data_IF_959294073404
#
_entry.id   IF_959294073404
#
_cell.length_a   1.000
_cell.length_b   1.000
_cell.length_c   1.000
_cell.angle_alpha   90.00
_cell.angle_beta   90.00
_cell.angle_gamma   90.00
#
_symmetry.space_group_name_H-M   'P 1'
#
loop_
_entity.id
_entity.type
_entity.pdbx_description
1 polymer ?
#
# COMPACT_ATOMS: atom_id res chain seq x y z
N UNK A 1 46.56 -50.35 -30.72
CA UNK A 1 47.04 -49.29 -30.11
C UNK A 1 46.88 -48.09 -29.42
N UNK A 2 46.07 -47.52 -29.33
CA UNK A 2 45.72 -46.41 -28.64
C UNK A 2 44.58 -45.84 -27.07
N UNK A 3 45.31 -45.66 -25.95
CA UNK A 3 44.43 -45.03 -25.30
C UNK A 3 43.30 -44.55 -25.54
N UNK A 4 42.23 -44.72 -24.51
CA UNK A 4 41.36 -43.69 -24.22
C UNK A 4 40.75 -43.64 -22.84
N UNK A 5 41.61 -43.30 -21.92
CA UNK A 5 40.85 -42.94 -20.77
C UNK A 5 39.49 -42.09 -20.91
N UNK A 6 38.50 -42.33 -20.08
CA UNK A 6 37.37 -42.07 -20.07
C UNK A 6 37.69 -41.96 -18.51
N UNK A 7 37.46 -40.77 -17.79
CA UNK A 7 37.25 -40.39 -16.52
C UNK A 7 35.98 -40.22 -16.25
N UNK A 8 35.70 -40.65 -15.31
CA UNK A 8 34.23 -41.16 -14.69
C UNK A 8 34.20 -40.33 -13.70
N UNK A 9 33.30 -39.00 -13.93
CA UNK A 9 33.24 -37.90 -12.17
C UNK A 9 31.65 -37.78 -12.02
N UNK A 10 30.95 -38.42 -11.05
CA UNK A 10 29.95 -38.61 -10.25
C UNK A 10 29.30 -37.66 -9.86
N UNK A 11 28.50 -37.60 -10.74
CA UNK A 11 27.53 -36.68 -10.84
C UNK A 11 27.13 -36.26 -9.49
N UNK A 12 27.24 -34.85 -9.02
CA UNK A 12 26.78 -34.21 -7.77
C UNK A 12 24.99 -34.37 -8.45
N UNK A 13 24.77 -34.79 -7.62
CA UNK A 13 22.89 -34.65 -7.21
C UNK A 13 23.00 -32.77 -6.63
N UNK A 14 22.52 -32.22 -7.51
CA UNK A 14 22.09 -31.30 -6.80
C UNK A 14 20.57 -31.04 -6.48
N UNK A 15 20.17 -31.71 -4.98
CA UNK A 15 19.34 -31.49 -4.15
C UNK A 15 18.35 -30.31 -4.57
N UNK A 16 17.67 -30.43 -5.84
CA UNK A 16 16.59 -29.57 -5.56
C UNK A 16 15.71 -29.66 -4.98
N UNK A 17 15.36 -29.14 -3.70
CA UNK A 17 14.43 -28.97 -2.78
C UNK A 17 13.14 -28.86 -3.63
N UNK A 18 12.30 -29.70 -4.07
CA UNK A 18 10.95 -29.48 -4.82
C UNK A 18 10.60 -28.23 -4.37
N UNK A 19 10.22 -26.94 -4.85
CA UNK A 19 9.97 -25.65 -4.03
C UNK A 19 8.27 -26.62 -3.97
N UNK A 20 7.68 -26.72 -3.06
CA UNK A 20 6.30 -26.84 -2.71
C UNK A 20 5.59 -25.32 -3.54
N UNK A 21 5.09 -25.94 -4.49
CA UNK A 21 4.25 -24.63 -5.37
C UNK A 21 3.00 -24.47 -3.91
N UNK A 22 3.00 -23.97 -3.53
CA UNK A 22 2.02 -23.50 -2.44
C UNK A 22 0.01 -23.43 -3.65
N UNK A 23 -0.62 -24.18 -3.32
CA UNK A 23 -2.13 -23.85 -4.18
C UNK A 23 -2.79 -22.79 -4.00
N UNK A 24 -1.96 -21.18 -3.65
CA UNK A 24 -2.47 -19.91 -3.80
C UNK A 24 -2.79 -19.38 -4.79
N UNK A 25 -3.92 -18.23 -4.62
CA UNK A 25 -4.78 -18.12 -6.12
C UNK A 25 -4.79 -16.52 -5.24
N UNK A 26 -4.07 -15.09 -6.14
CA UNK A 26 -4.03 -14.21 -5.58
C UNK A 26 -4.75 -13.38 -6.89
N UNK A 27 -5.43 -12.38 -6.57
CA UNK A 27 -5.97 -10.96 -7.23
C UNK A 27 -6.47 -9.80 -6.83
N UNK A 28 -6.04 -8.69 -7.14
CA UNK A 28 -5.60 -7.76 -7.27
C UNK A 28 -5.83 -6.27 -8.38
N UNK A 29 -5.96 -5.66 -8.05
CA UNK A 29 -6.35 -4.34 -8.97
C UNK A 29 -4.91 -3.97 -9.84
N UNK A 30 -3.61 -4.51 -9.39
CA UNK A 30 -2.79 -4.38 -10.13
C UNK A 30 -2.21 -5.52 -10.70
N UNK A 31 -1.13 -5.56 -11.95
CA UNK A 31 -0.65 -6.77 -11.69
C UNK A 31 0.55 -7.05 -11.19
N UNK A 32 1.47 -6.14 -10.72
CA UNK A 32 2.58 -6.22 -9.81
C UNK A 32 2.08 -6.07 -8.67
N UNK A 33 0.91 -5.87 -7.92
CA UNK A 33 0.66 -5.84 -6.74
C UNK A 33 0.14 -7.47 -6.69
N UNK A 34 -0.45 -8.16 -7.74
CA UNK A 34 -0.37 -9.50 -7.56
C UNK A 34 0.54 -10.59 -7.48
N UNK A 35 1.60 -10.08 -8.44
CA UNK A 35 2.95 -10.62 -8.88
C UNK A 35 3.87 -10.30 -7.40
N UNK A 36 3.51 -9.23 -6.79
CA UNK A 36 4.19 -9.31 -5.32
C UNK A 36 3.66 -10.08 -4.42
N UNK A 37 2.44 -10.20 -4.57
CA UNK A 37 1.81 -11.50 -3.31
C UNK A 37 2.14 -13.28 -4.05
N UNK A 38 2.30 -12.98 -5.00
CA UNK A 38 2.34 -14.65 -5.84
C UNK A 38 3.49 -14.81 -5.18
N UNK A 39 4.77 -14.07 -5.62
CA UNK A 39 6.11 -14.19 -5.10
C UNK A 39 6.31 -14.49 -4.21
N UNK A 40 5.70 -14.11 -3.20
CA UNK A 40 5.39 -14.03 -1.17
C UNK A 40 5.10 -15.70 -1.18
N UNK A 41 3.76 -15.95 -1.73
CA UNK A 41 3.66 -17.20 -1.87
C UNK A 41 4.36 -18.91 -2.46
N UNK A 42 5.01 -18.04 -3.39
CA UNK A 42 5.86 -19.34 -4.04
C UNK A 42 6.95 -19.17 -3.25
N UNK A 43 7.72 -17.94 -2.20
CA UNK A 43 8.56 -18.22 -1.44
C UNK A 43 8.55 -18.99 -0.25
N UNK A 44 6.87 -19.26 0.29
CA UNK A 44 6.15 -20.10 1.23
C UNK A 44 5.64 -19.62 2.37
N UNK A 45 5.73 -18.20 2.27
CA UNK A 45 4.90 -17.21 2.83
C UNK A 45 3.45 -17.51 2.68
N UNK A 46 2.82 -17.28 4.18
CA UNK A 46 1.24 -17.62 4.05
C UNK A 46 0.86 -16.30 3.67
N UNK A 47 -0.73 -16.68 3.59
CA UNK A 47 -1.65 -15.61 2.85
C UNK A 47 -1.46 -13.94 3.63
N UNK A 48 -1.10 -13.72 4.72
CA UNK A 48 -0.92 -12.57 5.29
C UNK A 48 0.40 -12.19 5.19
N UNK A 49 1.41 -12.92 4.94
CA UNK A 49 2.68 -12.70 4.12
C UNK A 49 2.49 -11.73 2.92
N UNK A 50 1.85 -12.31 2.17
CA UNK A 50 1.57 -12.39 0.76
C UNK A 50 0.24 -10.77 0.72
N UNK A 51 -0.28 -10.76 1.55
CA UNK A 51 -1.71 -9.83 1.71
C UNK A 51 -0.94 -8.20 2.10
N UNK A 52 0.33 -8.63 3.03
CA UNK A 52 1.33 -7.19 3.25
C UNK A 52 2.26 -7.06 2.21
N UNK A 53 2.29 -7.78 1.54
CA UNK A 53 3.38 -7.30 0.42
C UNK A 53 2.74 -6.89 -1.34
N UNK A 54 1.59 -7.36 -0.90
CA UNK A 54 0.36 -6.58 -1.60
C UNK A 54 -0.05 -5.57 -1.80
N UNK A 55 -0.50 -5.50 -0.36
CA UNK A 55 -0.70 -3.94 0.26
C UNK A 55 0.94 -2.55 -0.23
N UNK A 56 1.75 -3.29 0.51
CA UNK A 56 2.93 -2.39 0.25
C UNK A 56 3.05 -2.34 -1.49
N UNK A 57 2.93 -3.17 -2.57
CA UNK A 57 3.25 -3.33 -3.92
C UNK A 57 2.49 -1.55 -4.58
N UNK A 58 1.06 -2.30 -4.13
CA UNK A 58 -0.25 -1.59 -4.13
C UNK A 58 0.18 0.04 -4.35
N UNK A 59 0.64 0.54 -3.00
CA UNK A 59 1.28 2.22 -2.37
C UNK A 59 2.10 2.60 -3.58
N UNK A 60 2.74 1.34 -4.25
CA UNK A 60 3.36 1.90 -5.37
C UNK A 60 2.91 2.14 -7.04
N UNK A 61 2.12 0.92 -7.10
CA UNK A 61 1.72 0.68 -8.63
C UNK A 61 0.13 1.00 -8.32
N UNK A 62 -0.45 1.31 -7.58
CA UNK A 62 -1.53 2.03 -7.76
C UNK A 62 -2.05 3.47 -6.95
N UNK A 63 -0.99 4.25 -7.08
CA UNK A 63 -1.34 5.20 -7.17
C UNK A 63 -2.73 6.18 -7.38
N UNK A 64 -3.22 6.97 -5.89
CA UNK A 64 -4.56 7.46 -5.94
C UNK A 64 -5.76 6.53 -5.58
N UNK A 65 -4.76 4.80 -5.66
CA UNK A 65 -6.14 4.33 -4.65
C UNK A 65 -5.26 3.86 -3.61
N UNK A 66 -4.00 3.79 -3.52
CA UNK A 66 -3.66 3.02 -2.48
C UNK A 66 -2.45 4.27 -1.79
N UNK A 67 -2.14 4.30 -0.56
CA UNK A 67 -1.46 5.52 0.39
C UNK A 67 -0.97 4.55 1.63
N UNK A 68 0.65 4.89 1.68
CA UNK A 68 1.35 4.89 3.07
C UNK A 68 0.63 5.56 3.78
N UNK A 69 0.48 7.14 3.60
CA UNK A 69 -0.76 7.74 3.87
C UNK A 69 -1.97 7.54 4.57
N UNK A 70 -3.07 6.36 3.77
CA UNK A 70 -3.53 6.22 3.60
C UNK A 70 -4.63 5.36 5.50
N UNK A 71 -5.36 4.54 5.30
CA UNK A 71 -6.00 3.93 6.17
C UNK A 71 -6.97 2.41 5.31
N UNK A 72 -7.13 1.58 6.04
CA UNK A 72 -8.03 0.06 5.45
C UNK A 72 -8.26 -0.63 6.49
N UNK A 73 -8.97 -1.54 6.27
CA UNK A 73 -9.13 -3.07 6.56
C UNK A 73 -8.73 -4.12 6.07
N UNK A 74 -8.52 -5.49 7.09
CA UNK A 74 -8.18 -6.40 6.41
C UNK A 74 -8.90 -7.96 7.09
N UNK A 75 -9.93 -8.33 6.30
CA UNK A 75 -10.68 -8.98 6.64
C UNK A 75 -10.45 -10.23 6.63
N UNK A 76 -10.12 -11.46 7.44
CA UNK A 76 -9.36 -12.86 7.15
C UNK A 76 -10.09 -14.09 8.36
N UNK A 77 -9.99 -15.09 7.41
CA UNK A 77 -10.13 -16.55 8.39
C UNK A 77 -8.95 -17.21 7.93
N UNK A 78 -8.21 -17.00 9.21
CA UNK A 78 -7.24 -18.20 9.58
C UNK A 78 -7.76 -19.45 9.61
N UNK A 79 -6.97 -20.49 9.02
CA UNK A 79 -6.94 -22.15 9.32
C UNK A 79 -7.30 -22.13 11.18
N UNK A 80 -7.94 -22.75 11.80
CA UNK A 80 -8.02 -23.36 12.81
C UNK A 80 -7.96 -22.05 14.00
N UNK A 81 -8.39 -20.65 13.63
CA UNK A 81 -8.88 -19.55 14.49
C UNK A 81 -10.54 -18.62 13.74
N UNK A 82 -10.82 -18.30 14.78
CA UNK A 82 -12.12 -17.33 14.44
C UNK A 82 -12.00 -16.42 13.05
N UNK A 83 -12.51 -15.63 12.58
CA UNK A 83 -12.85 -14.76 11.69
C UNK A 83 -12.23 -13.79 12.76
N UNK A 84 -11.61 -12.80 11.77
CA UNK A 84 -10.96 -11.41 12.59
C UNK A 84 -11.39 -10.20 11.37
N UNK A 85 -11.26 -8.71 11.87
CA UNK A 85 -10.59 -7.99 10.65
C UNK A 85 -9.83 -6.77 11.40
N UNK A 86 -8.82 -6.60 10.66
CA UNK A 86 -7.90 -5.85 11.14
C UNK A 86 -8.21 -4.55 10.95
N UNK A 87 -9.29 -3.64 11.83
CA UNK A 87 -9.26 -2.22 11.48
C UNK A 87 -8.19 -1.37 11.52
N UNK A 88 -7.71 -0.61 10.81
CA UNK A 88 -6.62 0.55 10.48
C UNK A 88 -7.07 1.88 9.80
N UNK A 89 -8.39 2.14 9.88
CA UNK A 89 -8.91 3.32 8.86
C UNK A 89 -8.62 4.33 9.67
N UNK A 90 -8.34 5.29 8.71
CA UNK A 90 -8.46 6.96 9.16
C UNK A 90 -8.91 7.45 10.61
N UNK A 91 -8.72 8.06 11.06
CA UNK A 91 -8.89 8.13 12.41
C UNK A 91 -9.39 10.04 11.90
N UNK A 92 -10.35 10.94 11.95
CA UNK A 92 -10.57 12.22 12.50
C UNK A 92 -9.94 12.56 13.48
N UNK A 93 -8.81 13.81 13.23
CA UNK A 93 -8.03 14.61 14.09
C UNK A 93 -8.67 15.09 15.33
N UNK A 94 -8.32 15.09 16.42
CA UNK A 94 -9.20 15.18 17.71
C UNK A 94 -9.34 16.17 18.00
N UNK A 95 -8.99 17.49 17.40
CA UNK A 95 -8.97 18.86 17.22
C UNK A 95 -9.17 20.10 16.01
N UNK A 96 -10.73 19.74 16.05
CA UNK A 96 -11.05 20.78 14.39
C UNK A 96 -10.32 21.83 14.89
N UNK A 97 -9.89 22.43 13.30
CA UNK A 97 -9.32 23.70 13.34
C UNK A 97 -9.96 25.01 13.19
N UNK A 98 -9.96 25.91 13.67
CA UNK A 98 -10.93 27.00 12.75
C UNK A 98 -11.29 27.13 11.63
N UNK A 99 -12.27 27.42 10.52
CA UNK A 99 -13.11 27.18 9.39
C UNK A 99 -11.85 27.91 8.45
N UNK A 100 -12.14 29.30 8.92
CA UNK A 100 -11.14 30.38 8.65
C UNK A 100 -9.70 29.92 8.29
N UNK A 101 -8.89 29.03 9.11
CA UNK A 101 -7.63 28.69 8.86
C UNK A 101 -7.83 27.27 8.44
N UNK A 102 -8.90 27.12 7.98
CA UNK A 102 -8.40 25.56 7.14
C UNK A 102 -8.87 25.68 6.02
N UNK A 103 -7.34 24.64 5.06
CA UNK A 103 -7.43 24.55 3.38
C UNK A 103 -8.83 23.52 3.07
N UNK A 104 -9.65 23.50 3.33
CA UNK A 104 -10.61 23.24 2.71
C UNK A 104 -11.48 23.28 1.51
N UNK A 105 -11.58 22.76 0.50
CA UNK A 105 -12.31 23.38 -1.00
C UNK A 105 -12.61 22.46 -1.74
N UNK A 106 -13.65 22.57 -2.31
CA UNK A 106 -14.40 21.75 -3.31
C UNK A 106 -13.62 21.37 -4.49
N UNK A 107 -13.73 20.09 -5.08
CA UNK A 107 -13.32 20.13 -7.04
C UNK A 107 -14.58 19.18 -6.82
N UNK A 108 -14.74 19.33 -8.36
CA UNK A 108 -15.36 18.12 -9.31
C UNK A 108 -14.17 17.25 -9.81
N UNK A 109 -14.98 16.07 -9.65
CA UNK A 109 -14.25 15.15 -9.90
C UNK A 109 -15.45 14.66 -11.31
N UNK A 110 -14.92 14.74 -12.73
CA UNK A 110 -16.14 14.11 -13.74
C UNK A 110 -15.33 12.65 -14.02
N UNK A 111 -16.26 11.30 -13.68
CA UNK A 111 -16.60 10.28 -14.31
C UNK A 111 -17.17 9.89 -15.48
N UNK A 112 -17.44 10.96 -16.62
CA UNK A 112 -18.07 11.10 -17.84
C UNK A 112 -20.10 11.07 -17.34
N UNK A 113 -19.91 10.23 -17.04
CA UNK A 113 -21.58 9.73 -16.44
C UNK A 113 -22.11 10.22 -15.49
N UNK A 114 -21.34 10.66 -14.31
CA UNK A 114 -21.63 10.91 -13.20
C UNK A 114 -20.55 12.48 -12.67
N UNK A 115 -20.70 12.64 -12.41
CA UNK A 115 -19.91 13.78 -11.14
C UNK A 115 -19.58 13.91 -9.56
N UNK A 116 -18.99 13.73 -8.95
CA UNK A 116 -18.97 14.21 -7.69
C UNK A 116 -17.98 15.19 -6.86
N UNK A 117 -18.91 15.90 -6.71
CA UNK A 117 -17.70 16.99 -5.36
C UNK A 117 -16.89 16.32 -4.33
N UNK A 118 -15.53 16.31 -4.63
CA UNK A 118 -14.85 16.02 -3.56
C UNK A 118 -14.13 17.42 -2.72
N UNK A 119 -14.21 17.43 -1.18
CA UNK A 119 -12.94 18.36 -0.59
C UNK A 119 -11.65 18.21 -0.24
N UNK A 120 -10.25 18.70 -0.97
CA UNK A 120 -9.57 18.83 -0.52
C UNK A 120 -8.74 19.64 -0.29
N UNK A 121 -7.63 20.15 -0.26
CA UNK A 121 -6.45 20.55 1.13
C UNK A 121 -6.20 20.25 2.40
N UNK A 122 -5.15 20.59 2.82
CA UNK A 122 -4.47 19.78 4.27
C UNK A 122 -5.77 19.64 5.38
N UNK A 123 -6.56 20.30 4.97
CA UNK A 123 -8.19 20.04 6.16
C UNK A 123 -8.98 19.42 5.68
N UNK A 124 -8.35 18.42 4.76
CA UNK A 124 -8.80 16.96 4.50
C UNK A 124 -8.08 15.47 5.04
N UNK A 125 -7.03 16.23 5.88
CA UNK A 125 -6.27 15.17 5.85
C UNK A 125 -6.99 14.66 6.99
N UNK A 126 -6.72 13.23 7.43
CA UNK A 126 -7.37 12.34 8.63
C UNK A 126 -6.12 11.87 8.69
N UNK A 127 -5.97 10.96 9.99
CA UNK A 127 -4.56 10.41 10.60
C UNK A 127 -4.47 9.67 10.14
N UNK A 128 -3.39 9.21 9.75
CA UNK A 128 -3.21 7.92 8.61
C UNK A 128 -2.84 6.25 9.66
N UNK A 129 -3.73 5.53 9.46
CA UNK A 129 -3.77 4.18 10.01
C UNK A 129 -3.12 2.91 8.96
N UNK A 130 -2.32 2.86 7.94
CA UNK A 130 -2.10 2.18 6.96
C UNK A 130 -0.87 1.12 8.01
N UNK A 131 0.51 2.35 8.05
CA UNK A 131 1.55 1.69 8.45
C UNK A 131 1.30 1.34 9.63
N UNK A 132 0.59 1.37 10.32
CA UNK A 132 0.01 0.73 12.09
C UNK A 132 -0.68 -0.07 11.88
N UNK A 133 -1.60 -0.14 10.80
CA UNK A 133 -2.11 -1.69 10.92
C UNK A 133 -1.08 -2.93 9.93
N UNK A 134 -0.75 -2.33 9.25
CA UNK A 134 0.17 -3.54 8.11
C UNK A 134 1.23 -4.01 9.33
N UNK A 135 1.67 -3.33 10.08
CA UNK A 135 2.79 -3.52 10.90
C UNK A 135 2.42 -4.39 11.92
N UNK A 136 0.98 -4.08 12.60
CA UNK A 136 0.37 -4.47 13.58
C UNK A 136 -0.13 -6.17 13.37
N UNK A 137 -0.60 -6.02 11.83
CA UNK A 137 -0.69 -8.06 11.11
C UNK A 137 0.84 -8.53 10.86
N UNK A 138 1.83 -7.92 10.58
CA UNK A 138 3.00 -8.56 10.38
C UNK A 138 3.63 -9.27 11.55
N UNK A 139 3.75 -8.53 12.84
CA UNK A 139 4.23 -8.48 14.35
C UNK A 139 3.13 -10.07 14.75
N UNK A 140 2.16 -9.98 14.00
CA UNK A 140 0.87 -11.22 14.59
C UNK A 140 0.47 -12.42 13.61
N UNK A 141 0.90 -12.06 13.22
CA UNK A 141 -0.04 -12.99 11.42
C UNK A 141 1.15 -13.48 10.52
N UNK A 142 2.59 -12.51 10.63
CA UNK A 142 3.46 -12.76 9.09
C UNK A 142 4.36 -13.86 9.44
N UNK A 143 5.18 -14.51 8.23
CA UNK A 143 5.97 -15.84 9.11
C UNK A 143 7.40 -15.06 8.47
N UNK A 144 7.38 -14.22 7.88
CA UNK A 144 8.45 -13.96 6.87
C UNK A 144 8.86 -12.54 7.41
N UNK A 145 10.12 -12.09 7.44
CA UNK A 145 10.42 -10.87 7.86
C UNK A 145 10.12 -9.69 6.97
N UNK A 146 9.94 -8.39 7.42
CA UNK A 146 9.16 -7.43 6.66
C UNK A 146 9.95 -6.76 5.93
N UNK A 147 11.46 -7.02 5.68
CA UNK A 147 11.99 -6.36 4.49
C UNK A 147 12.05 -7.75 3.05
N UNK A 148 11.45 -8.76 3.41
CA UNK A 148 11.07 -9.58 2.44
C UNK A 148 9.77 -9.06 1.84
N UNK A 149 8.71 -9.15 2.61
CA UNK A 149 7.74 -8.55 2.41
C UNK A 149 7.29 -6.97 1.55
N UNK A 150 8.40 -5.91 1.84
CA UNK A 150 8.56 -5.13 1.28
C UNK A 150 9.35 -4.81 -0.05
N UNK A 151 10.34 -5.62 -0.27
CA UNK A 151 11.34 -5.86 -1.53
C UNK A 151 10.40 -6.05 -2.75
N UNK A 152 9.26 -6.60 -3.03
CA UNK A 152 8.46 -6.08 -4.16
C UNK A 152 8.72 -4.93 -4.46
N UNK A 153 7.70 -4.11 -3.62
CA UNK A 153 7.57 -2.85 -3.65
C UNK A 153 8.61 -1.66 -3.73
N UNK A 154 9.77 -2.64 -3.07
CA UNK A 154 11.06 -1.56 -3.00
C UNK A 154 11.39 -1.56 -4.80
N UNK A 155 11.41 -2.97 -5.00
CA UNK A 155 12.28 -3.50 -6.47
C UNK A 155 10.95 -2.12 -7.53
N UNK A 156 9.75 -2.43 -7.63
CA UNK A 156 8.82 -1.80 -7.90
C UNK A 156 9.06 -0.80 -8.37
N UNK A 157 9.48 0.56 -7.30
CA UNK A 157 9.33 1.77 -7.09
C UNK A 157 11.33 2.55 -7.71
N UNK A 158 11.78 1.50 -7.37
CA UNK A 158 13.42 1.62 -8.39
C UNK A 158 13.46 1.29 -9.91
N UNK A 159 13.12 0.57 -10.01
CA UNK A 159 12.70 -0.16 -11.63
C UNK A 159 11.60 0.95 -12.36
N UNK A 160 10.69 1.45 -11.64
CA UNK A 160 9.06 1.80 -11.82
C UNK A 160 8.52 1.13 -12.48
N UNK A 161 7.17 1.32 -12.34
CA UNK A 161 5.91 0.75 -12.75
C UNK A 161 5.45 1.51 -14.22
N UNK A 162 5.28 0.67 -15.30
CA UNK A 162 4.72 1.12 -16.39
C UNK A 162 3.34 1.76 -16.01
N UNK A 163 2.80 2.95 -16.86
CA UNK A 163 1.39 3.48 -16.64
C UNK A 163 0.73 2.44 -17.65
N UNK A 164 -0.47 2.29 -16.82
CA UNK A 164 -1.36 1.20 -17.93
C UNK A 164 -2.69 2.18 -18.02
N UNK A 165 -3.83 1.80 -19.04
CA UNK A 165 -4.80 2.83 -19.99
C UNK A 165 -5.87 3.04 -18.18
N UNK A 166 -6.34 2.04 -17.48
CA UNK A 166 -6.74 2.34 -16.27
C UNK A 166 -6.44 3.54 -15.19
N UNK A 167 -4.71 3.30 -14.71
CA UNK A 167 -4.37 4.37 -14.28
C UNK A 167 -4.19 5.60 -14.59
N UNK A 168 -4.17 5.56 -15.99
CA UNK A 168 -4.24 6.94 -16.45
C UNK A 168 -5.38 7.53 -16.23
N UNK A 169 -6.84 6.66 -16.89
CA UNK A 169 -7.78 7.49 -16.51
C UNK A 169 -8.29 7.62 -15.57
N UNK A 170 -7.76 6.89 -14.02
CA UNK A 170 -8.43 7.41 -12.97
C UNK A 170 -7.54 8.82 -12.78
N UNK A 171 -6.31 9.07 -13.07
CA UNK A 171 -5.58 10.09 -12.77
C UNK A 171 -5.87 11.33 -13.59
N UNK A 172 -6.57 11.08 -14.91
CA UNK A 172 -7.52 12.01 -15.72
C UNK A 172 -8.84 12.56 -14.27
N UNK A 173 -9.39 11.81 -13.91
CA UNK A 173 -10.36 11.56 -13.42
C UNK A 173 -10.18 12.57 -11.92
N UNK A 174 -8.91 12.26 -11.14
CA UNK A 174 -8.67 13.16 -10.19
C UNK A 174 -7.56 14.31 -10.90
N UNK A 175 -7.16 14.77 -11.57
CA UNK A 175 -5.96 15.34 -12.26
C UNK A 175 -6.56 16.49 -11.08
N UNK A 176 -7.55 17.83 -10.72
CA UNK A 176 -7.69 18.89 -10.20
C UNK A 176 -6.97 18.07 -8.63
N UNK A 177 -6.98 17.32 -8.07
CA UNK A 177 -6.64 16.74 -6.84
C UNK A 177 -4.89 16.54 -7.19
N UNK A 178 -4.70 15.96 -7.68
CA UNK A 178 -3.21 16.17 -8.08
C UNK A 178 -2.76 17.59 -8.70
N UNK A 179 -3.28 18.29 -9.60
CA UNK A 179 -2.74 19.62 -9.50
C UNK A 179 -2.87 20.42 -8.14
N UNK A 180 -3.58 19.91 -6.89
CA UNK A 180 -3.53 20.94 -5.63
C UNK A 180 -2.13 21.36 -5.20
N UNK A 181 -0.80 20.82 -5.51
CA UNK A 181 -0.03 21.60 -5.26
C UNK A 181 1.43 20.74 -6.61
N UNK A 182 2.18 21.36 -6.72
CA UNK A 182 3.20 21.38 -7.80
C UNK A 182 4.02 19.69 -7.19
N UNK A 183 4.19 19.64 -6.21
CA UNK A 183 4.87 18.98 -5.58
C UNK A 183 4.19 17.60 -5.89
N UNK A 184 2.85 17.62 -5.51
CA UNK A 184 1.78 16.47 -5.72
C UNK A 184 2.40 16.36 -7.51
N UNK A 185 1.35 17.05 -8.18
CA UNK A 185 1.80 16.94 -9.78
C UNK A 185 3.05 16.18 -10.30
N UNK A 186 4.32 16.84 -9.89
CA UNK A 186 5.45 15.92 -10.23
C UNK A 186 5.49 14.75 -10.13
N UNK A 187 4.67 13.98 -8.59
CA UNK A 187 5.10 12.81 -8.55
C UNK A 187 3.96 11.88 -9.62
N UNK A 188 3.16 12.59 -10.53
CA UNK A 188 2.40 12.34 -11.27
C UNK A 188 2.57 12.72 -12.93
N UNK A 189 3.88 13.55 -12.78
CA UNK A 189 3.78 14.52 -14.65
C UNK A 189 4.51 13.19 -15.48
N UNK A 190 4.29 13.54 -16.94
CA UNK A 190 5.00 12.75 -18.18
C UNK A 190 6.64 12.91 -17.84
N UNK A 191 7.37 12.20 -17.81
CA UNK A 191 9.02 12.62 -18.18
C UNK A 191 8.88 13.07 -19.55
N UNK A 192 8.25 13.14 -20.52
CA UNK A 192 8.24 13.77 -21.80
C UNK A 192 7.70 15.74 -21.44
N UNK A 193 7.06 15.66 -21.22
CA UNK A 193 5.79 16.91 -20.77
C UNK A 193 5.65 17.07 -19.24
N UNK A 194 6.37 17.65 -18.45
CA UNK A 194 6.38 17.75 -17.33
C UNK A 194 5.19 18.51 -16.46
N UNK A 195 4.57 19.04 -17.55
CA UNK A 195 2.94 19.97 -17.55
C UNK A 195 1.98 19.05 -17.45
N UNK A 196 1.76 17.76 -18.08
CA UNK A 196 0.97 16.98 -18.21
C UNK A 196 1.07 15.66 -17.12
N UNK A 197 0.24 14.94 -17.27
CA UNK A 197 0.27 13.70 -16.71
C UNK A 197 0.79 12.33 -17.47
N UNK A 198 0.85 11.57 -16.54
CA UNK A 198 1.92 10.82 -16.95
C UNK A 198 1.14 10.11 -18.26
N UNK A 199 1.75 9.29 -19.50
CA UNK A 199 0.78 9.01 -20.63
C UNK A 199 1.11 6.75 -20.19
N UNK A 200 -0.20 6.81 -20.82
CA UNK A 200 0.23 5.48 -21.11
C UNK A 200 1.51 4.44 -21.47
N UNK A 201 1.69 4.02 -20.89
CA UNK A 201 3.39 3.19 -21.78
C UNK A 201 4.47 4.12 -20.84
N UNK A 202 4.24 5.32 -20.92
CA UNK A 202 5.25 5.52 -19.59
C UNK A 202 5.92 4.64 -18.40
N UNK A 203 7.39 4.69 -18.11
CA UNK A 203 7.39 4.41 -16.76
C UNK A 203 7.86 5.28 -15.59
N UNK A 204 7.24 5.21 -14.42
CA UNK A 204 7.41 6.12 -13.54
C UNK A 204 8.07 5.05 -12.20
N UNK A 205 9.20 5.83 -12.15
CA UNK A 205 10.25 5.79 -11.11
C UNK A 205 10.08 6.57 -9.82
N UNK A 206 9.73 5.92 -8.24
CA UNK A 206 9.61 6.49 -7.27
C UNK A 206 11.01 5.95 -6.05
N UNK A 207 12.04 6.98 -6.47
CA UNK A 207 13.33 6.36 -5.42
C UNK A 207 12.58 7.04 -3.86
N UNK A 208 12.32 8.27 -3.93
CA UNK A 208 11.92 8.29 -2.57
C UNK A 208 11.11 7.91 -1.76
N UNK A 209 10.24 6.85 -1.99
CA UNK A 209 9.04 5.71 -1.91
C UNK A 209 10.22 4.75 -1.93
N UNK A 210 10.85 4.12 -2.34
CA UNK A 210 11.77 3.08 -1.84
C UNK A 210 13.01 3.35 -1.17
N UNK A 211 12.81 4.42 -0.69
CA UNK A 211 14.10 5.08 0.26
C UNK A 211 13.46 5.16 1.79
N UNK A 212 12.05 5.22 1.94
CA UNK A 212 11.10 5.50 2.53
C UNK A 212 10.58 3.61 3.38
N UNK A 213 10.61 2.86 2.17
CA UNK A 213 10.28 1.74 2.93
C UNK A 213 11.41 1.23 3.52
N UNK A 214 12.35 1.50 2.92
CA UNK A 214 14.07 0.48 3.47
C UNK A 214 14.17 1.49 4.94
N UNK A 215 14.05 2.59 5.02
CA UNK A 215 13.79 3.22 6.53
C UNK A 215 12.70 2.52 7.10
N UNK A 216 11.50 2.68 6.62
CA UNK A 216 10.62 2.03 7.64
C UNK A 216 10.92 0.27 7.92
N UNK A 217 11.08 -0.35 7.13
CA UNK A 217 11.34 -1.56 7.86
C UNK A 217 13.18 -1.80 8.45
N UNK A 218 13.47 -0.69 8.77
CA UNK A 218 14.82 -0.73 9.49
C UNK A 218 14.51 -0.12 11.02
N UNK A 219 13.10 1.35 11.05
CA UNK A 219 12.83 1.74 12.07
C UNK A 219 11.06 1.33 12.46
N UNK A 220 10.77 0.65 11.62
CA UNK A 220 9.33 -0.11 11.63
C UNK A 220 8.06 1.40 12.18
N UNK A 221 7.55 1.30 13.04
CA UNK A 221 6.26 2.02 13.42
C UNK A 221 6.75 3.66 13.74
N UNK A 222 8.01 3.81 14.21
CA UNK A 222 8.39 4.37 15.09
C UNK A 222 8.75 6.31 14.14
N UNK A 223 9.09 5.61 12.65
CA UNK A 223 9.46 6.30 11.75
C UNK A 223 8.50 7.12 11.74
N UNK A 224 6.97 6.92 11.21
CA UNK A 224 5.95 7.34 11.04
C UNK A 224 5.49 7.92 12.23
N UNK A 225 4.59 7.59 12.94
CA UNK A 225 4.55 7.32 14.18
C UNK A 225 4.96 8.33 15.44
N UNK A 226 6.59 8.61 15.53
CA UNK A 226 7.30 8.94 16.80
C UNK A 226 8.35 10.13 16.49
N UNK A 227 8.37 9.23 14.82
CA UNK A 227 9.83 10.18 13.88
C UNK A 227 9.89 11.19 13.17
N UNK A 228 10.33 11.45 11.89
CA UNK A 228 10.85 12.75 11.24
C UNK A 228 9.59 12.64 10.43
N UNK A 229 8.85 11.61 9.59
CA UNK A 229 8.07 11.20 8.64
C UNK A 229 6.85 11.97 9.20
N UNK A 230 6.29 11.69 10.28
CA UNK A 230 5.37 12.03 11.23
C UNK A 230 5.20 13.21 11.25
N UNK A 231 6.52 14.11 12.06
CA UNK A 231 6.86 15.69 12.48
C UNK A 231 6.36 16.27 10.47
N UNK A 232 7.36 15.71 9.72
CA UNK A 232 6.75 16.39 8.40
C UNK A 232 5.27 16.35 8.14
N UNK A 233 4.73 15.24 8.29
CA UNK A 233 3.53 15.70 7.55
C UNK A 233 2.12 16.63 8.59
N UNK A 234 3.00 16.45 9.96
CA UNK A 234 2.32 17.41 10.99
C UNK A 234 2.53 18.79 10.73
N UNK A 235 4.05 18.97 10.61
CA UNK A 235 4.62 20.08 10.09
C UNK A 235 3.67 20.97 8.71
N UNK A 236 3.35 20.21 8.03
CA UNK A 236 3.31 20.58 6.51
C UNK A 236 1.32 20.95 6.68
N UNK A 237 0.65 19.84 7.73
CA UNK A 237 -0.69 20.31 7.95
C UNK A 237 -0.61 21.37 8.88
N UNK A 238 0.30 21.70 9.94
CA UNK A 238 -0.18 23.15 10.52
C UNK A 238 0.29 24.25 9.84
N UNK A 239 1.13 24.26 8.98
CA UNK A 239 1.35 25.61 8.32
C UNK A 239 0.60 25.86 6.57
N UNK A 240 -0.16 24.74 6.63
CA UNK A 240 -1.23 24.94 5.08
C UNK A 240 -2.43 24.33 5.23
N UNK A 241 -3.04 24.79 6.98
CA UNK A 241 -4.45 25.18 7.02
C UNK A 241 -4.95 23.25 7.05
N UNK A 242 -4.44 22.74 7.93
CA UNK A 242 -4.64 21.07 8.14
C UNK A 242 -5.24 21.05 9.54
N UNK A 243 -5.79 19.58 9.38
CA UNK A 243 -6.17 19.78 11.30
C UNK A 243 -5.67 18.94 11.98
N UNK A 244 -4.74 18.01 11.35
CA UNK A 244 -3.64 16.89 12.21
C UNK A 244 -3.00 17.69 12.99
N UNK A 245 -1.98 16.69 14.14
CA UNK A 245 -1.33 17.31 14.80
C UNK A 245 -0.25 16.12 15.36
N UNK A 246 0.67 16.07 16.23
CA UNK A 246 1.14 14.92 16.35
C UNK A 246 0.74 14.40 17.45
N UNK A 247 -0.04 14.50 18.54
CA UNK A 247 -0.78 13.93 19.52
C UNK A 247 -1.50 12.99 18.72
N UNK A 248 -2.23 13.10 17.72
CA UNK A 248 -3.11 12.58 16.70
C UNK A 248 -2.56 11.18 16.29
N UNK A 249 -1.37 11.31 15.67
CA UNK A 249 -0.08 10.20 15.31
C UNK A 249 0.34 9.09 16.57
N UNK A 250 0.50 10.04 17.78
CA UNK A 250 0.84 9.52 18.69
C UNK A 250 0.05 8.36 19.39
N UNK A 251 -1.32 9.15 19.19
CA UNK A 251 -2.91 8.12 20.08
C UNK A 251 -3.07 7.37 18.87
N UNK A 252 -3.16 7.15 17.32
CA UNK A 252 -3.40 6.17 17.21
C UNK A 252 -3.55 4.76 16.94
N UNK A 253 -4.24 3.70 17.06
CA UNK A 253 -4.17 2.66 17.00
C UNK A 253 -4.56 1.39 15.92
N UNK A 254 -4.28 0.68 15.35
CA UNK A 254 -5.19 -0.09 14.46
C UNK A 254 -6.09 -1.14 15.91
N UNK A 255 -7.66 -1.59 15.40
CA UNK A 255 -8.45 -2.40 15.98
C UNK A 255 -8.97 -3.50 15.86
N UNK A 256 -8.10 -4.72 16.40
CA UNK A 256 -9.05 -5.95 15.74
C UNK A 256 -10.73 -5.85 16.16
N UNK A 257 -11.72 -6.23 15.26
CA UNK A 257 -12.51 -6.45 15.25
C UNK A 257 -12.90 -7.88 15.01
N UNK A 258 -14.57 -8.23 15.96
CA UNK A 258 -14.88 -9.37 15.31
C UNK A 258 -15.73 -8.98 13.99
N UNK A 259 -15.66 -9.83 12.43
CA UNK A 259 -16.47 -9.20 11.44
C UNK A 259 -17.73 -9.13 11.77
N UNK A 260 -18.42 -8.58 10.96
CA UNK A 260 -20.09 -8.68 10.91
C UNK A 260 -20.25 -10.16 10.21
N UNK A 261 -21.09 -10.86 10.58
CA UNK A 261 -21.24 -11.92 9.94
C UNK A 261 -23.53 -12.17 9.66
N UNK A 262 -23.32 -12.83 8.84
CA UNK A 262 -24.51 -12.98 7.77
C UNK A 262 -24.52 -14.05 7.14
N UNK A 263 -26.01 -14.50 7.24
CA UNK A 263 -26.25 -16.20 6.42
C UNK A 263 -27.33 -15.49 5.39
N UNK A 264 -26.85 -15.84 4.18
CA UNK A 264 -27.54 -15.95 2.91
C UNK A 264 -27.48 -17.13 2.69
N UNK A 265 -28.70 -17.91 1.95
CA UNK A 265 -28.60 -19.65 1.54
C UNK A 265 -27.89 -20.33 2.52
N UNK A 266 -27.05 -21.05 2.02
CA UNK A 266 -26.08 -21.79 2.68
C UNK A 266 -25.13 -20.95 2.86
N UNK A 267 -24.68 -20.16 2.62
CA UNK A 267 -23.38 -19.25 2.41
C UNK A 267 -23.46 -18.38 3.59
N UNK A 268 -22.25 -18.38 4.45
CA UNK A 268 -21.32 -17.54 5.30
C UNK A 268 -21.16 -16.73 4.84
N UNK A 269 -21.67 -15.21 5.17
CA UNK A 269 -21.11 -13.85 4.72
C UNK A 269 -20.25 -13.28 5.63
N UNK A 270 -18.98 -12.70 5.52
CA UNK A 270 -18.14 -12.25 6.84
C UNK A 270 -17.45 -10.87 6.17
N UNK A 271 -17.91 -9.63 6.63
CA UNK A 271 -17.63 -8.57 6.26
C UNK A 271 -17.24 -7.87 7.55
N UNK A 272 -16.17 -6.90 7.14
CA UNK A 272 -15.76 -5.83 8.00
C UNK A 272 -16.89 -5.16 8.58
N UNK A 273 -17.13 -4.09 9.62
CA UNK A 273 -17.67 -3.02 10.34
C UNK A 273 -17.35 -1.56 10.30
N UNK A 274 -17.95 -1.16 9.56
CA UNK A 274 -18.23 0.04 9.04
C UNK A 274 -19.71 0.57 10.33
N UNK A 275 -18.85 1.38 11.14
CA UNK A 275 -19.59 1.87 12.43
C UNK A 275 -18.65 3.30 12.25
#
# INVERSE_FOLDING_TARGET
>A
MASKNSLFIPGTKRNVRKKKTTGGVVAAGHQETANAALQILQEGGNAFDAAIAAMFTACVAEPVLASLGGGGFLTARPVNADPLVYDFFAHTPSRKQPEAATNLHPIVADFGNASQTFHIGMGSIATPGFIKGVLAIHRERCSMPLKLLAMPAINAAIRGVRINPFQHLISGIVQPILRSSNAAFQLHSSTISSDQLAQVGETRKQPEMAAFFEHLCREGEALFYLGEAGQQLTDTCRESGGHLRPHDLKQYQAVKRKPLERRYRQARILTDVVQ
#
